data_IF_155290039590
#
_entry.id   IF_155290039590
#
_cell.length_a   1.000
_cell.length_b   1.000
_cell.length_c   1.000
_cell.angle_alpha   90.00
_cell.angle_beta   90.00
_cell.angle_gamma   90.00
#
_symmetry.space_group_name_H-M   'P 1'
#
loop_
_entity.id
_entity.type
_entity.pdbx_description
1 polymer ?
#
# COMPACT_ATOMS: atom_id res chain seq x y z
N UNK A 1 1.14 11.36 24.45
CA UNK A 1 -0.31 10.92 23.55
C UNK A 1 -0.71 9.43 24.57
N UNK A 2 0.52 8.84 24.37
CA UNK A 2 -0.01 6.82 25.21
C UNK A 2 -0.69 7.54 26.37
N UNK A 3 0.07 7.99 27.19
CA UNK A 3 -1.01 8.37 28.86
C UNK A 3 -2.42 8.77 28.53
N UNK A 4 -2.50 9.59 27.61
CA UNK A 4 -4.00 10.00 26.99
C UNK A 4 -4.89 9.01 26.43
N UNK A 5 -4.23 8.23 26.04
CA UNK A 5 -4.98 7.48 25.41
C UNK A 5 -5.27 6.24 26.32
N UNK A 6 -4.08 5.93 27.18
CA UNK A 6 -4.97 4.88 28.26
C UNK A 6 -5.79 5.05 29.25
N UNK A 7 -6.07 6.45 29.27
CA UNK A 7 -7.31 6.47 29.88
C UNK A 7 -8.52 7.18 29.16
N UNK A 8 -8.98 6.69 27.94
CA UNK A 8 -9.94 7.20 27.19
C UNK A 8 -11.19 7.72 27.56
N UNK A 9 -11.50 9.51 27.42
CA UNK A 9 -12.46 9.68 27.99
C UNK A 9 -12.71 10.40 29.30
N UNK A 10 -11.45 10.13 29.95
CA UNK A 10 -11.38 10.77 31.04
C UNK A 10 -10.32 12.04 31.37
N UNK A 11 -10.33 12.94 32.60
CA UNK A 11 -9.20 14.04 32.32
C UNK A 11 -8.45 13.55 33.33
N UNK A 12 -6.97 13.38 33.00
CA UNK A 12 -5.81 13.59 34.00
C UNK A 12 -5.48 15.24 33.93
N UNK A 13 -5.23 15.18 35.33
CA UNK A 13 -4.50 16.33 35.98
C UNK A 13 -3.16 16.88 35.09
N UNK A 14 -2.78 17.87 34.73
CA UNK A 14 -1.58 18.80 34.75
C UNK A 14 0.11 17.91 35.66
N UNK A 15 -0.98 17.65 36.74
CA UNK A 15 0.18 17.19 37.90
C UNK A 15 0.03 15.49 37.61
N UNK A 16 -0.47 14.93 37.84
CA UNK A 16 -0.20 13.64 37.12
C UNK A 16 0.40 13.22 35.82
N UNK A 17 0.25 14.40 35.29
CA UNK A 17 1.06 14.22 33.71
C UNK A 17 2.58 14.71 33.72
N UNK A 18 2.96 15.53 34.84
CA UNK A 18 3.93 15.86 34.89
C UNK A 18 4.77 14.68 35.74
N UNK A 19 4.42 14.36 36.78
CA UNK A 19 4.58 13.32 37.67
C UNK A 19 5.05 12.14 36.50
N UNK A 20 4.32 11.26 36.15
CA UNK A 20 4.59 10.48 35.11
C UNK A 20 5.45 10.86 34.03
N UNK A 21 5.20 11.64 33.42
CA UNK A 21 6.57 11.97 32.66
C UNK A 21 7.36 12.36 33.12
N UNK A 22 7.82 12.80 34.48
CA UNK A 22 8.81 13.61 35.43
C UNK A 22 9.67 15.06 34.15
N UNK A 23 8.20 15.81 33.90
CA UNK A 23 8.43 16.74 33.27
C UNK A 23 7.83 17.80 34.41
N UNK A 24 8.31 19.31 33.98
CA UNK A 24 7.26 20.27 34.58
C UNK A 24 5.87 20.50 34.07
N UNK A 25 5.14 20.98 34.65
CA UNK A 25 3.86 21.50 33.96
C UNK A 25 3.86 22.29 32.89
N UNK A 26 4.83 22.87 32.73
CA UNK A 26 4.65 24.18 31.71
C UNK A 26 5.40 23.23 30.17
N UNK A 27 6.10 22.36 30.35
CA UNK A 27 6.49 21.60 29.89
C UNK A 27 5.16 20.49 29.22
N UNK A 28 4.27 19.90 29.98
CA UNK A 28 3.38 19.27 29.74
C UNK A 28 2.31 20.55 28.90
N UNK A 29 1.87 21.39 29.45
CA UNK A 29 0.96 22.51 28.79
C UNK A 29 1.62 22.69 26.85
N UNK A 30 2.88 22.67 27.07
CA UNK A 30 4.16 23.25 25.60
C UNK A 30 3.77 21.58 24.73
N UNK A 31 3.71 20.67 25.18
CA UNK A 31 3.27 19.24 24.33
C UNK A 31 1.93 19.07 24.12
N UNK A 32 1.24 19.47 24.69
CA UNK A 32 -0.67 19.36 24.60
C UNK A 32 -0.72 20.93 23.43
N UNK A 33 -0.51 21.19 23.47
CA UNK A 33 0.37 22.81 22.05
C UNK A 33 0.30 22.03 21.27
N UNK A 34 1.52 21.64 21.03
CA UNK A 34 2.09 21.08 20.07
C UNK A 34 1.41 20.19 19.31
N UNK A 35 0.92 19.32 20.46
CA UNK A 35 0.18 17.99 20.12
C UNK A 35 -1.61 18.38 19.53
N UNK A 36 -2.18 19.45 19.61
CA UNK A 36 -3.36 20.54 19.18
C UNK A 36 -2.91 20.84 17.53
N UNK A 37 -1.54 21.65 17.78
CA UNK A 37 -1.22 21.83 16.47
C UNK A 37 -0.98 20.90 15.24
N UNK A 38 -0.62 19.67 16.06
CA UNK A 38 -0.76 18.20 15.01
C UNK A 38 -1.64 17.85 15.10
N UNK A 39 -3.20 18.09 14.82
CA UNK A 39 -4.56 18.22 14.82
C UNK A 39 -5.33 16.51 15.81
N UNK A 40 -4.21 16.67 17.01
CA UNK A 40 -5.07 15.96 18.20
C UNK A 40 -6.19 16.75 18.36
N UNK A 41 -7.44 16.58 18.87
CA UNK A 41 -8.05 17.25 19.81
C UNK A 41 -7.84 16.88 21.07
N UNK A 42 -7.16 17.97 21.74
CA UNK A 42 -7.33 17.84 23.76
C UNK A 42 -8.07 18.54 24.11
N UNK A 43 -9.67 18.34 24.98
CA UNK A 43 -10.06 19.45 25.57
C UNK A 43 -9.27 19.58 26.85
N UNK A 44 -9.46 20.36 27.20
CA UNK A 44 -9.03 20.98 28.61
C UNK A 44 -10.16 21.79 29.45
N UNK A 45 -9.88 20.90 30.79
CA UNK A 45 -11.01 21.97 31.42
C UNK A 45 -10.38 22.12 33.31
N UNK A 46 -10.22 23.68 33.49
CA UNK A 46 -9.89 24.00 34.56
C UNK A 46 -10.24 22.87 35.74
N UNK A 47 -9.53 22.74 36.69
CA UNK A 47 -8.92 22.00 37.92
C UNK A 47 -8.82 20.55 37.42
N UNK A 48 -9.33 20.19 36.16
CA UNK A 48 -9.87 18.61 35.68
C UNK A 48 -8.38 18.22 34.88
N UNK A 49 -8.24 18.93 34.34
CA UNK A 49 -6.59 18.72 33.06
C UNK A 49 -7.17 18.39 32.00
N UNK A 50 -6.49 17.60 30.82
CA UNK A 50 -6.90 17.14 29.77
C UNK A 50 -7.04 15.90 29.30
N UNK A 51 -7.75 15.88 28.41
CA UNK A 51 -8.57 14.42 27.95
C UNK A 51 -8.71 14.76 26.24
N UNK A 52 -8.12 13.36 25.72
CA UNK A 52 -8.14 13.32 24.23
C UNK A 52 -9.39 12.33 23.62
N UNK A 53 -9.73 13.64 22.96
CA UNK A 53 -11.36 13.74 22.36
C UNK A 53 -11.00 12.73 21.12
N UNK A 54 -10.24 13.03 20.11
CA UNK A 54 -10.00 11.93 18.83
C UNK A 54 -8.48 12.82 18.58
N UNK A 55 -8.24 11.50 17.98
CA UNK A 55 -7.09 11.24 17.17
C UNK A 55 -6.76 11.83 15.85
N UNK A 56 -5.73 12.61 15.40
CA UNK A 56 -5.86 13.14 13.80
C UNK A 56 -5.41 11.20 13.02
N UNK A 57 -5.68 10.78 11.93
CA UNK A 57 -5.55 9.97 11.09
C UNK A 57 -4.15 9.94 10.69
N UNK A 58 -3.14 9.97 11.34
CA UNK A 58 -1.85 9.69 11.25
C UNK A 58 -1.60 8.23 11.62
N UNK A 59 -0.77 8.19 10.51
CA UNK A 59 0.55 6.78 10.75
C UNK A 59 1.70 7.05 11.74
N UNK A 60 1.45 6.64 12.69
CA UNK A 60 2.92 6.03 13.86
C UNK A 60 3.43 5.19 13.62
N UNK A 61 4.32 4.34 13.57
CA UNK A 61 5.13 3.38 13.62
C UNK A 61 4.42 2.60 14.81
N UNK A 62 4.56 3.14 16.28
CA UNK A 62 4.29 2.74 17.44
C UNK A 62 2.95 1.80 17.20
N UNK A 63 1.81 2.68 16.52
CA UNK A 63 0.85 2.80 16.69
C UNK A 63 0.55 1.54 15.81
N UNK A 64 0.96 1.27 14.36
CA UNK A 64 1.26 0.75 13.23
C UNK A 64 1.47 -1.02 13.89
N UNK A 65 2.50 -0.79 14.81
CA UNK A 65 3.45 -2.28 15.19
C UNK A 65 2.23 -3.06 16.64
N UNK A 66 1.83 -1.93 16.96
CA UNK A 66 0.88 -2.66 18.24
C UNK A 66 -0.25 -3.46 17.49
N UNK A 67 -0.34 -4.80 18.03
CA UNK A 67 -0.83 -5.84 17.51
C UNK A 67 -0.82 -6.03 16.31
N UNK A 68 0.17 -5.57 15.31
CA UNK A 68 0.57 -6.32 14.01
C UNK A 68 0.31 -7.48 13.88
N UNK A 69 1.49 -8.72 14.63
CA UNK A 69 1.12 -10.04 14.39
C UNK A 69 2.02 -10.70 13.35
N UNK A 70 2.76 -9.75 12.86
CA UNK A 70 3.23 -10.56 11.79
C UNK A 70 4.73 -11.01 11.86
N UNK A 71 5.11 -11.97 10.84
CA UNK A 71 6.81 -12.81 11.02
C UNK A 71 7.42 -12.14 10.21
N UNK A 72 7.58 -11.75 9.45
CA UNK A 72 8.84 -10.86 9.38
C UNK A 72 7.87 -9.38 8.52
N UNK A 73 6.79 -9.04 7.96
CA UNK A 73 6.29 -7.99 7.02
C UNK A 73 6.31 -6.74 8.58
N UNK A 74 6.98 -5.29 8.20
CA UNK A 74 6.58 -4.51 9.95
C UNK A 74 7.70 -5.13 11.25
N UNK A 75 8.72 -5.94 10.94
CA UNK A 75 9.74 -5.78 11.78
C UNK A 75 10.56 -4.65 12.53
N UNK A 76 10.58 -3.53 11.44
CA UNK A 76 10.90 -2.52 11.24
C UNK A 76 9.97 -1.09 10.61
N UNK A 77 9.15 -0.06 11.13
CA UNK A 77 8.42 0.46 10.57
C UNK A 77 8.86 2.21 10.69
N UNK A 78 9.21 2.54 9.31
CA UNK A 78 9.57 4.28 9.54
C UNK A 78 8.32 4.94 8.90
N UNK A 79 8.00 5.53 9.21
CA UNK A 79 6.67 6.71 9.20
C UNK A 79 7.20 8.10 8.76
N UNK A 80 7.22 8.83 7.97
CA UNK A 80 7.95 10.17 7.55
C UNK A 80 6.96 10.66 6.95
N UNK A 81 6.47 12.20 7.11
CA UNK A 81 5.79 12.93 6.98
C UNK A 81 5.79 13.14 5.53
N UNK A 82 7.03 13.53 5.12
CA UNK A 82 7.11 13.93 3.25
C UNK A 82 8.75 13.36 2.68
N UNK A 83 8.49 12.93 1.63
CA UNK A 83 9.83 12.26 1.25
C UNK A 83 9.63 12.60 -0.28
N UNK A 84 10.60 11.87 -1.01
CA UNK A 84 10.93 11.74 -2.48
C UNK A 84 9.77 10.65 -2.86
N UNK A 85 10.25 9.38 -2.71
CA UNK A 85 9.56 7.92 -2.87
C UNK A 85 9.69 6.53 -1.60
N UNK A 86 8.84 6.58 -1.53
CA UNK A 86 8.75 5.34 -0.32
C UNK A 86 9.53 3.87 -0.58
N UNK A 87 9.72 3.79 -1.87
CA UNK A 87 10.72 3.40 -3.02
C UNK A 87 12.06 3.71 -2.79
N UNK A 88 12.34 4.52 -3.36
CA UNK A 88 13.61 5.27 -3.14
C UNK A 88 14.21 5.11 -1.82
N UNK A 89 13.76 5.00 -1.07
CA UNK A 89 14.34 5.30 0.53
C UNK A 89 14.03 3.97 0.82
N UNK A 90 13.03 2.69 0.64
CA UNK A 90 13.77 1.38 0.95
C UNK A 90 14.46 0.72 0.23
N UNK A 91 14.71 1.57 -1.61
CA UNK A 91 15.71 0.67 -2.13
C UNK A 91 17.07 1.37 -1.33
N UNK A 92 17.74 2.50 -0.81
CA UNK A 92 18.71 2.98 -0.50
C UNK A 92 19.05 2.85 0.82
N UNK A 93 17.80 2.10 1.65
CA UNK A 93 17.72 1.00 2.98
C UNK A 93 18.60 -0.19 2.79
N UNK A 94 17.76 -0.43 1.75
CA UNK A 94 18.27 -2.06 1.53
C UNK A 94 19.73 -2.08 1.04
N UNK A 95 19.89 -1.67 -0.12
CA UNK A 95 21.93 -1.26 0.29
C UNK A 95 22.38 -0.76 1.37
N UNK A 96 21.98 -0.12 2.00
CA UNK A 96 23.07 0.09 3.33
C UNK A 96 22.50 -1.26 3.90
N UNK A 97 21.70 -2.45 3.71
CA UNK A 97 22.39 -3.60 4.95
C UNK A 97 20.57 -3.77 5.55
N UNK A 98 19.81 -2.71 5.22
CA UNK A 98 18.43 -3.18 6.49
C UNK A 98 17.99 -4.29 5.82
N UNK A 99 17.38 -5.17 7.19
CA UNK A 99 16.87 -6.20 7.45
C UNK A 99 15.82 -6.30 6.64
N UNK A 100 15.63 -8.00 6.29
CA UNK A 100 14.01 -7.95 5.43
C UNK A 100 12.93 -7.62 6.25
N UNK A 101 11.70 -7.24 6.08
CA UNK A 101 10.70 -6.85 6.68
C UNK A 101 10.52 -5.28 6.99
N UNK A 102 11.65 -4.38 7.01
CA UNK A 102 11.14 -2.88 6.85
C UNK A 102 10.41 -2.59 5.72
N UNK A 103 9.08 -1.39 6.96
CA UNK A 103 8.22 -0.96 5.79
C UNK A 103 8.91 0.18 6.50
N UNK A 104 8.61 1.20 4.76
CA UNK A 104 8.73 2.88 4.79
C UNK A 104 7.24 3.25 4.34
N UNK A 105 6.85 4.46 5.23
CA UNK A 105 5.54 4.73 4.89
C UNK A 105 5.88 6.11 5.29
N UNK A 106 4.92 6.82 4.28
CA UNK A 106 5.14 8.23 4.13
C UNK A 106 3.25 8.92 3.97
N UNK A 107 3.37 10.44 4.62
CA UNK A 107 2.26 11.05 4.25
C UNK A 107 2.16 11.56 2.56
N UNK A 108 3.32 12.06 2.86
CA UNK A 108 3.23 12.17 1.13
C UNK A 108 4.44 12.45 0.48
N UNK A 109 4.14 11.85 -0.75
CA UNK A 109 5.39 12.03 -1.61
C UNK A 109 6.06 12.91 -2.79
N UNK A 110 6.60 13.72 -2.12
CA UNK A 110 7.22 14.87 -3.57
C UNK A 110 7.46 14.46 -4.89
N UNK A 111 8.15 13.35 -5.05
CA UNK A 111 8.15 12.62 -6.71
C UNK A 111 7.58 10.49 -6.51
N UNK A 112 6.37 10.51 -6.03
CA UNK A 112 6.01 9.50 -6.40
C UNK A 112 5.71 8.68 -7.60
N UNK A 113 6.54 7.57 -7.49
CA UNK A 113 7.02 6.71 -9.21
C UNK A 113 5.94 5.98 -9.12
N UNK A 114 5.23 5.46 -10.65
CA UNK A 114 4.81 4.74 -11.27
C UNK A 114 5.24 3.96 -12.53
N UNK A 115 5.35 2.49 -12.85
CA UNK A 115 6.11 1.81 -13.65
C UNK A 115 6.15 3.04 -15.73
N UNK A 116 7.17 3.09 -15.92
CA UNK A 116 7.40 2.50 -17.22
C UNK A 116 8.17 4.78 -17.05
N UNK A 117 8.18 4.98 -15.81
CA UNK A 117 8.88 6.45 -15.17
C UNK A 117 7.33 7.76 -15.02
N UNK A 118 6.43 7.10 -14.80
CA UNK A 118 4.94 7.75 -14.93
C UNK A 118 5.14 8.06 -13.26
N UNK A 119 4.39 9.47 -12.98
CA UNK A 119 4.59 9.91 -11.94
C UNK A 119 3.19 9.52 -11.06
N UNK A 120 3.18 9.24 -9.53
CA UNK A 120 1.84 8.92 -8.85
C UNK A 120 1.51 9.81 -7.67
N UNK A 121 0.83 10.66 -7.87
CA UNK A 121 -0.02 11.76 -6.99
C UNK A 121 -0.01 11.22 -5.71
N UNK A 122 0.76 11.98 -4.41
CA UNK A 122 0.28 11.91 -3.62
C UNK A 122 0.56 12.75 -2.31
N UNK A 123 -0.80 13.49 -2.09
CA UNK A 123 -1.02 14.37 -1.61
C UNK A 123 -1.44 14.01 0.06
N UNK A 124 -0.55 14.89 1.13
CA UNK A 124 -0.63 14.82 2.28
C UNK A 124 -1.65 14.41 2.78
N UNK A 125 -1.65 13.32 3.72
CA UNK A 125 -2.63 12.75 4.34
C UNK A 125 -3.78 12.20 4.14
N UNK A 126 -3.90 11.30 2.89
CA UNK A 126 -5.18 11.00 2.48
C UNK A 126 -5.15 9.78 2.06
N UNK A 127 -4.16 9.40 1.98
CA UNK A 127 -3.77 7.98 0.97
C UNK A 127 -2.68 7.14 1.65
N UNK A 128 -2.68 6.35 1.04
CA UNK A 128 -1.34 4.83 1.50
C UNK A 128 0.03 4.74 0.53
N UNK A 129 1.02 5.23 1.18
CA UNK A 129 1.63 5.09 0.09
C UNK A 129 3.02 4.35 1.20
N UNK A 130 3.44 3.15 0.74
CA UNK A 130 4.07 2.48 1.71
C UNK A 130 4.96 1.21 0.51
N UNK A 131 6.25 1.40 1.03
CA UNK A 131 7.16 0.39 0.88
C UNK A 131 7.52 -1.09 1.62
N UNK A 132 7.98 -2.00 0.96
CA UNK A 132 8.12 -2.95 1.88
C UNK A 132 9.40 -3.67 1.23
N UNK A 133 10.50 -4.03 2.56
CA UNK A 133 11.30 -4.43 1.66
C UNK A 133 11.29 -6.12 2.29
N UNK A 134 11.94 -6.57 0.95
CA UNK A 134 12.04 -8.21 1.14
C UNK A 134 13.38 -8.46 0.39
N UNK A 135 13.40 -10.23 0.86
CA UNK A 135 14.82 -11.17 0.22
C UNK A 135 14.42 -12.60 0.32
N UNK A 136 13.64 -12.53 -0.61
CA UNK A 136 13.51 -13.56 -0.77
C UNK A 136 14.51 -14.90 -1.56
N UNK A 137 14.47 -15.97 -1.04
CA UNK A 137 15.30 -17.25 -1.58
C UNK A 137 14.44 -17.20 -3.13
N UNK A 138 14.83 -16.82 -3.75
CA UNK A 138 13.58 -17.14 -5.49
C UNK A 138 14.44 -16.69 -6.29
N UNK A 139 14.48 -17.48 -7.27
CA UNK A 139 14.94 -16.54 -9.02
C UNK A 139 14.68 -15.52 -8.85
N UNK A 140 15.84 -14.89 -10.20
CA UNK A 140 15.23 -13.33 -10.57
C UNK A 140 14.39 -13.51 -11.30
N UNK A 141 13.43 -14.90 -12.33
CA UNK A 141 12.78 -14.94 -13.26
C UNK A 141 11.03 -15.01 -12.19
N UNK A 142 11.57 -15.53 -10.60
CA UNK A 142 9.96 -15.22 -9.93
C UNK A 142 9.56 -14.26 -9.52
N UNK A 143 10.81 -13.51 -9.68
CA UNK A 143 10.50 -11.81 -9.12
C UNK A 143 9.42 -10.97 -9.63
N UNK A 144 8.70 -11.31 -10.71
CA UNK A 144 7.45 -11.11 -10.99
C UNK A 144 6.15 -11.47 -10.18
N UNK A 145 6.12 -12.69 -9.70
CA UNK A 145 4.65 -13.61 -8.70
C UNK A 145 5.19 -12.46 -7.55
N UNK A 146 5.81 -11.31 -6.87
CA UNK A 146 5.68 -10.93 -5.87
C UNK A 146 4.83 -9.52 -6.15
N UNK A 147 4.70 -8.77 -7.75
CA UNK A 147 3.32 -8.20 -7.62
C UNK A 147 2.20 -8.58 -7.87
N UNK A 148 2.03 -10.24 -8.12
CA UNK A 148 0.80 -10.67 -7.92
C UNK A 148 0.34 -10.64 -6.52
N UNK A 149 1.03 -10.59 -5.54
CA UNK A 149 1.04 -11.02 -3.99
C UNK A 149 0.80 -9.56 -3.80
N UNK A 150 1.40 -8.52 -3.71
CA UNK A 150 0.81 -6.96 -3.69
C UNK A 150 -0.54 -7.14 -4.14
N UNK A 151 -0.83 -7.30 -5.18
CA UNK A 151 -2.22 -6.57 -6.11
C UNK A 151 -2.96 -7.61 -5.37
N UNK A 152 -3.30 -9.25 -4.95
CA UNK A 152 -4.10 -9.73 -4.03
C UNK A 152 -3.99 -9.61 -2.76
N UNK A 153 -2.97 -8.86 -1.89
CA UNK A 153 -3.02 -8.76 -0.49
C UNK A 153 -3.74 -7.32 -0.61
N UNK A 154 -3.36 -6.48 -1.41
CA UNK A 154 -4.44 -5.36 -1.39
C UNK A 154 -5.76 -5.12 -1.94
N UNK A 155 -6.59 -6.19 -2.63
CA UNK A 155 -7.93 -6.30 -3.44
C UNK A 155 -8.58 -7.19 -1.92
N UNK A 156 -7.88 -8.09 -1.83
CA UNK A 156 -8.76 -8.51 -0.48
C UNK A 156 -8.79 -7.61 0.65
N UNK A 157 -7.67 -6.84 1.31
CA UNK A 157 -7.73 -6.11 2.42
C UNK A 157 -9.02 -4.77 2.13
N UNK A 158 -9.38 -4.27 0.76
CA UNK A 158 -10.27 -3.80 0.32
C UNK A 158 -11.48 -4.36 0.51
N UNK A 159 -11.46 -5.48 -0.11
CA UNK A 159 -13.00 -6.88 0.19
C UNK A 159 -13.19 -6.29 2.01
N UNK A 160 -12.40 -7.07 2.90
CA UNK A 160 -12.74 -7.24 4.03
C UNK A 160 -13.01 -5.96 4.75
N UNK A 161 -11.95 -5.06 4.97
CA UNK A 161 -11.78 -3.99 5.50
C UNK A 161 -13.04 -2.97 4.97
N UNK A 162 -13.21 -2.75 3.59
CA UNK A 162 -14.01 -1.54 3.22
C UNK A 162 -15.79 -2.31 2.63
N UNK A 163 -15.44 -3.24 2.44
CA UNK A 163 -16.65 -4.20 1.61
C UNK A 163 -16.43 -3.70 -0.05
N UNK A 164 -15.70 -3.31 -0.13
CA UNK A 164 -15.49 -3.29 -1.67
C UNK A 164 -15.43 -4.60 -2.94
N UNK A 165 -16.09 -4.52 -3.77
CA UNK A 165 -15.37 -5.64 -5.02
C UNK A 165 -14.17 -5.25 -5.79
N UNK A 166 -13.06 -5.39 -4.78
CA UNK A 166 -11.71 -5.06 -5.40
C UNK A 166 -11.26 -6.21 -6.73
N UNK A 167 -11.01 -5.72 -7.75
CA UNK A 167 -10.77 -6.58 -9.00
C UNK A 167 -9.23 -5.97 -8.97
N UNK A 168 -8.11 -6.96 -10.04
CA UNK A 168 -6.98 -7.24 -10.30
C UNK A 168 -7.03 -6.65 -12.25
N UNK A 169 -5.94 -5.95 -12.21
CA UNK A 169 -5.74 -5.23 -13.69
C UNK A 169 -4.04 -5.51 -14.16
N UNK A 170 -4.16 -7.00 -14.73
CA UNK A 170 -2.64 -7.08 -14.98
C UNK A 170 -1.65 -5.92 -15.73
N UNK A 171 -0.41 -5.73 -15.59
CA UNK A 171 0.38 -6.78 -14.56
C UNK A 171 0.34 -5.95 -13.14
N UNK A 172 -0.25 -4.85 -12.65
CA UNK A 172 -0.03 -3.87 -10.95
C UNK A 172 -0.74 -3.06 -10.65
N UNK A 173 -2.30 -3.50 -11.71
CA UNK A 173 -3.39 -2.39 -10.76
C UNK A 173 -4.49 -3.06 -10.28
N UNK A 174 -4.61 -2.64 -8.93
CA UNK A 174 -6.46 -2.61 -8.57
C UNK A 174 -7.53 -1.56 -9.19
N UNK A 175 -8.31 -2.76 -9.09
CA UNK A 175 -9.87 -1.43 -9.35
C UNK A 175 -10.46 -1.82 -8.91
N UNK A 176 -11.93 -0.62 -8.58
CA UNK A 176 -13.09 -1.05 -7.86
C UNK A 176 -13.98 -0.21 -9.20
N UNK A 177 -14.96 -1.02 -9.41
CA UNK A 177 -15.83 -0.56 -10.41
C UNK A 177 -15.35 -0.36 -11.60
N UNK A 178 -14.24 -0.95 -12.42
CA UNK A 178 -13.63 -0.11 -13.51
C UNK A 178 -12.59 0.85 -12.93
N UNK A 179 -12.26 0.96 -12.22
CA UNK A 179 -11.50 2.24 -11.71
C UNK A 179 -10.45 1.98 -10.93
N UNK A 180 -8.89 2.46 -11.23
CA UNK A 180 -7.94 2.28 -10.28
C UNK A 180 -8.01 2.84 -9.17
N UNK A 181 -7.90 2.09 -8.52
CA UNK A 181 -7.63 2.35 -6.98
C UNK A 181 -6.19 2.37 -5.78
N UNK A 182 -5.71 1.04 -6.68
CA UNK A 182 -4.48 0.94 -6.32
C UNK A 182 -3.10 0.87 -7.12
N UNK A 183 -1.93 1.80 -7.23
CA UNK A 183 -0.91 0.84 -8.15
C UNK A 183 -0.02 0.41 -7.71
N UNK A 184 0.24 -0.31 -8.16
CA UNK A 184 2.05 -1.61 -7.94
C UNK A 184 3.35 -1.10 -8.12
N UNK A 185 3.91 -1.01 -7.83
CA UNK A 185 5.27 -1.06 -8.26
C UNK A 185 6.84 -1.76 -7.36
N UNK A 186 7.05 -2.87 -8.16
CA UNK A 186 8.07 -3.42 -7.59
C UNK A 186 9.17 -3.16 -8.08
N UNK A 187 10.32 -3.23 -7.10
CA UNK A 187 11.68 -2.70 -7.88
C UNK A 187 12.14 -3.96 -7.19
N UNK A 188 13.52 -4.31 -7.98
CA UNK A 188 14.39 -5.64 -7.88
C UNK A 188 15.97 -5.01 -7.56
N UNK A 189 16.52 -5.09 -6.43
CA UNK A 189 18.31 -5.17 -6.91
C UNK A 189 18.36 -6.74 -6.58
N UNK A 190 19.30 -6.84 -7.60
CA UNK A 190 19.33 -8.78 -8.39
C UNK A 190 20.31 -8.59 -9.11
N UNK A 191 21.59 -9.41 -9.07
CA UNK A 191 22.24 -10.24 -9.73
C UNK A 191 21.99 -11.16 -10.95
N UNK A 192 22.45 -11.84 -11.70
CA UNK A 192 22.15 -12.79 -12.85
C UNK A 192 21.43 -14.14 -12.38
N UNK A 193 21.80 -14.88 -10.71
CA UNK A 193 21.48 -15.64 -10.53
C UNK A 193 20.40 -15.70 -9.13
N UNK A 194 20.43 -14.30 -8.25
CA UNK A 194 20.11 -14.06 -6.92
C UNK A 194 19.00 -12.87 -7.01
N UNK A 195 18.56 -12.94 -6.21
CA UNK A 195 17.98 -11.30 -5.54
C UNK A 195 18.81 -11.08 -4.13
N UNK A 196 18.88 -9.73 -4.52
CA UNK A 196 19.49 -9.32 -2.95
C UNK A 196 18.40 -8.83 -2.21
N UNK A 197 17.23 -8.05 -2.62
CA UNK A 197 16.64 -7.27 -2.40
C UNK A 197 14.75 -7.51 -3.04
N UNK A 198 14.19 -7.05 -3.05
CA UNK A 198 12.91 -6.84 -3.63
C UNK A 198 11.96 -5.70 -2.30
N UNK A 199 11.51 -4.73 -3.36
CA UNK A 199 10.72 -3.50 -2.57
C UNK A 199 9.59 -3.63 -3.14
N UNK A 200 8.48 -3.78 -2.23
CA UNK A 200 7.07 -4.62 -3.06
C UNK A 200 6.26 -2.31 -2.22
N UNK A 201 6.25 -1.60 -4.04
CA UNK A 201 5.63 -0.25 -3.69
C UNK A 201 4.53 -0.41 -3.82
N UNK A 202 3.47 0.15 -2.63
CA UNK A 202 2.06 -0.16 -3.09
C UNK A 202 1.50 1.47 -3.10
N UNK A 203 0.86 2.20 -3.86
CA UNK A 203 -0.06 3.43 -3.32
C UNK A 203 -1.76 3.03 -3.63
N UNK A 204 -2.21 3.55 -2.63
CA UNK A 204 -3.62 2.46 -2.37
C UNK A 204 -4.21 4.42 -2.32
N UNK A 205 -5.44 4.50 -3.01
CA UNK A 205 -6.03 5.93 -2.52
C UNK A 205 -7.51 5.74 -1.99
N UNK A 206 -6.51 5.85 -0.66
CA UNK A 206 -7.68 6.21 0.74
C UNK A 206 -9.18 6.88 0.48
N UNK A 207 -9.15 8.34 0.54
CA UNK A 207 -9.37 9.35 0.99
C UNK A 207 -9.20 10.51 0.08
N UNK A 208 -8.66 10.38 -0.92
CA UNK A 208 -8.21 11.35 -2.15
C UNK A 208 -9.65 11.74 -2.69
N UNK A 209 -9.92 12.60 -3.00
CA UNK A 209 -11.30 13.36 -3.50
C UNK A 209 -11.36 13.46 -4.74
N UNK A 210 -12.27 13.35 -5.77
CA UNK A 210 -12.25 13.65 -7.44
C UNK A 210 -11.33 14.60 -7.79
N UNK A 211 -11.38 15.44 -7.14
CA UNK A 211 -10.68 17.33 -7.54
C UNK A 211 -8.77 16.89 -7.19
N UNK A 212 -9.06 16.04 -6.57
CA UNK A 212 -7.53 15.46 -6.27
C UNK A 212 -6.25 15.05 -7.48
N UNK A 213 -7.49 14.31 -8.26
CA UNK A 213 -7.04 13.32 -9.16
C UNK A 213 -6.33 14.50 -10.65
N UNK A 214 -5.59 13.75 -10.82
CA UNK A 214 -4.86 14.70 -12.21
C UNK A 214 -5.86 14.93 -13.64
N UNK A 215 -6.56 15.83 -13.78
CA UNK A 215 -6.96 15.43 -15.36
C UNK A 215 -6.60 14.64 -16.13
N UNK A 216 -5.50 14.20 -16.38
CA UNK A 216 -5.14 13.56 -18.07
C UNK A 216 -4.94 12.24 -17.86
N UNK A 217 -5.59 12.03 -16.47
CA UNK A 217 -5.52 10.13 -16.56
C UNK A 217 -5.27 9.63 -17.32
N UNK A 218 -4.43 8.35 -17.76
CA UNK A 218 -4.79 7.14 -19.19
C UNK A 218 -5.75 6.71 -18.77
N UNK A 219 -5.91 6.09 -17.28
CA UNK A 219 -6.79 5.07 -16.63
C UNK A 219 -8.14 6.44 -15.63
N UNK A 220 -9.38 6.00 -15.69
CA UNK A 220 -10.16 6.65 -14.53
C UNK A 220 -9.43 5.77 -13.52
N UNK A 221 -9.53 7.26 -12.25
CA UNK A 221 -8.95 6.46 -10.75
C UNK A 221 -10.49 7.06 -10.02
N UNK A 222 -10.28 6.07 -8.48
CA UNK A 222 -11.13 6.20 -7.95
C UNK A 222 -10.17 6.01 -6.28
N UNK A 223 -10.94 6.49 -5.27
CA UNK A 223 -10.65 6.23 -3.85
C UNK A 223 -11.26 5.30 -3.01
N UNK A 224 -11.17 4.88 -1.77
CA UNK A 224 -12.41 4.31 -0.81
C UNK A 224 -12.79 5.22 -0.32
N UNK A 225 -12.79 6.33 0.02
CA UNK A 225 -13.89 7.42 0.01
C UNK A 225 -14.64 7.48 -0.91
N UNK A 226 -14.17 8.02 -2.19
CA UNK A 226 -15.43 7.91 -3.33
C UNK A 226 -16.00 6.72 -3.81
N UNK A 227 -15.69 5.73 -3.48
CA UNK A 227 -16.48 4.16 -3.69
C UNK A 227 -17.52 3.65 -2.53
N UNK A 228 -16.87 4.34 -1.24
CA UNK A 228 -18.01 4.00 -0.18
C UNK A 228 -18.74 4.89 0.64
N UNK A 229 -18.39 6.94 -0.49
CA UNK A 229 -19.22 7.69 -0.13
C UNK A 229 -18.68 7.99 1.54
N UNK A 230 -17.83 7.57 2.26
CA UNK A 230 -17.15 7.90 3.76
C UNK A 230 -16.03 7.78 4.02
N UNK A 231 -15.29 8.93 4.65
CA UNK A 231 -13.80 9.24 4.87
C UNK A 231 -13.48 8.02 5.75
N UNK A 232 -12.10 7.19 5.60
CA UNK A 232 -11.67 6.10 6.31
C UNK A 232 -10.76 5.88 6.86
N UNK A 233 -10.63 5.60 7.90
CA UNK A 233 -9.13 5.52 8.88
C UNK A 233 -8.13 4.89 8.39
N UNK A 234 -6.76 5.61 8.10
CA UNK A 234 -5.54 4.24 7.35
C UNK A 234 -5.13 3.79 8.20
N UNK A 235 -5.22 3.65 9.60
CA UNK A 235 -4.20 2.85 10.41
C UNK A 235 -4.82 1.59 10.31
N UNK A 236 -6.51 1.05 10.62
CA UNK A 236 -6.75 -0.19 9.72
C UNK A 236 -6.67 -0.91 9.06
N UNK A 237 -6.13 0.14 8.09
CA UNK A 237 -6.35 -0.38 6.07
C UNK A 237 -4.91 -0.74 6.15
N UNK A 238 -3.80 -0.38 6.96
CA UNK A 238 -2.72 -0.81 6.72
C UNK A 238 -2.33 -1.39 7.51
N UNK A 239 -2.47 -1.82 8.80
CA UNK A 239 -2.18 -2.98 9.02
C UNK A 239 -2.94 -4.37 8.55
N UNK A 240 -3.95 -4.27 8.10
CA UNK A 240 -4.78 -5.29 7.53
C UNK A 240 -3.71 -5.61 6.62
N UNK A 241 -3.03 -5.00 5.42
CA UNK A 241 -2.63 -4.71 4.78
C UNK A 241 -0.91 -5.50 4.70
N UNK A 242 -0.26 -5.30 5.59
CA UNK A 242 1.07 -5.47 6.30
C UNK A 242 0.73 -6.74 6.98
N UNK A 243 -0.57 -7.21 7.37
CA UNK A 243 -0.83 -8.28 7.42
C UNK A 243 -0.81 -9.90 6.58
N UNK A 244 -1.88 -8.97 5.54
CA UNK A 244 -2.17 -9.78 4.63
C UNK A 244 -0.63 -10.00 3.51
N UNK A 245 -0.17 -9.24 3.26
CA UNK A 245 1.55 -9.06 2.46
C UNK A 245 1.93 -10.33 3.46
N UNK A 246 2.44 -10.24 4.41
CA UNK A 246 2.85 -11.37 5.40
C UNK A 246 2.22 -12.70 5.13
N UNK A 247 1.14 -12.55 5.52
CA UNK A 247 0.37 -13.88 4.99
C UNK A 247 0.82 -14.29 3.45
N UNK A 248 0.59 -13.85 2.61
CA UNK A 248 0.63 -14.40 1.41
C UNK A 248 1.84 -14.39 1.08
N UNK A 249 3.48 -14.06 1.66
CA UNK A 249 4.48 -13.94 1.51
C UNK A 249 5.17 -15.26 1.82
N UNK A 250 4.44 -15.53 3.11
CA UNK A 250 5.00 -16.87 3.81
C UNK A 250 4.54 -17.96 3.03
N UNK A 251 3.22 -17.99 2.63
CA UNK A 251 2.58 -19.21 1.90
C UNK A 251 3.05 -19.36 0.63
N UNK A 252 3.54 -18.10 0.00
CA UNK A 252 4.15 -17.81 -1.09
C UNK A 252 5.66 -18.71 -1.18
N UNK A 253 6.18 -18.98 -0.28
CA UNK A 253 7.52 -19.27 -0.34
C UNK A 253 7.62 -20.88 0.53
N UNK A 254 6.47 -20.98 0.98
CA UNK A 254 6.08 -22.42 1.46
C UNK A 254 5.21 -23.72 0.37
N UNK A 255 4.53 -22.79 -0.41
CA UNK A 255 3.63 -23.78 -1.30
C UNK A 255 3.90 -23.65 -3.09
N UNK A 256 4.62 -22.37 -3.44
CA UNK A 256 5.35 -21.47 -4.85
C UNK A 256 3.93 -20.73 -4.99
N UNK A 257 3.92 -20.35 -6.13
CA UNK A 257 2.79 -19.05 -6.90
C UNK A 257 1.51 -20.30 -7.55
N UNK A 258 1.62 -21.00 -7.21
CA UNK A 258 0.25 -22.07 -7.80
C UNK A 258 -1.12 -21.50 -7.28
N UNK A 259 -0.97 -21.64 -5.71
CA UNK A 259 -1.90 -20.73 -4.84
C UNK A 259 -2.86 -19.28 -5.17
N UNK A 260 -1.39 -18.28 -5.55
CA UNK A 260 -1.30 -17.13 -5.05
C UNK A 260 -1.96 -16.66 -6.72
N UNK A 261 -1.67 -17.49 -7.42
CA UNK A 261 -2.07 -17.35 -8.54
C UNK A 261 -3.72 -17.64 -9.10
N UNK A 262 -3.91 -18.71 -8.24
CA UNK A 262 -5.55 -18.93 -8.18
C UNK A 262 -6.24 -17.83 -7.94
N UNK A 263 -5.57 -17.23 -6.81
CA UNK A 263 -6.35 -15.92 -5.96
C UNK A 263 -6.26 -15.03 -6.99
N UNK A 264 -5.51 -14.28 -7.50
CA UNK A 264 -4.67 -13.69 -8.31
C UNK A 264 -6.27 -13.65 -10.11
N UNK A 265 -6.40 -14.89 -10.37
CA UNK A 265 -7.15 -15.17 -11.82
C UNK A 265 -8.86 -15.19 -11.07
N UNK A 266 -8.73 -15.42 -10.54
CA UNK A 266 -10.58 -15.12 -9.69
C UNK A 266 -10.92 -13.86 -9.56
N UNK A 267 -9.79 -12.68 -9.24
CA UNK A 267 -10.12 -11.34 -8.95
C UNK A 267 -9.81 -10.94 -10.63
N UNK A 268 -9.70 -11.26 -12.07
CA UNK A 268 -8.75 -10.99 -13.14
C UNK A 268 -10.56 -11.21 -14.27
N UNK A 269 -10.73 -9.48 -14.36
CA UNK A 269 -12.23 -9.79 -14.81
C UNK A 269 -11.83 -9.79 -16.30
N UNK A 270 -10.60 -10.08 -16.92
CA UNK A 270 -10.42 -9.65 -18.41
C UNK A 270 -9.95 -11.29 -19.44
N UNK A 271 -10.19 -12.34 -18.25
CA UNK A 271 -10.42 -13.81 -19.20
C UNK A 271 -11.17 -13.84 -19.67
N UNK A 272 -11.05 -14.48 -21.10
CA UNK A 272 -11.48 -15.01 -22.77
C UNK A 272 -12.05 -13.45 -23.01
N UNK A 273 -11.74 -12.12 -22.66
CA UNK A 273 -11.87 -11.05 -23.21
C UNK A 273 -11.17 -10.73 -23.66
N UNK A 274 -11.26 -10.13 -25.18
CA UNK A 274 -10.89 -9.51 -26.11
C UNK A 274 -9.97 -7.81 -25.43
N UNK A 275 -8.44 -8.29 -25.85
CA UNK A 275 -7.71 -6.96 -25.36
C UNK A 275 -6.42 -6.57 -26.42
N UNK A 276 -6.58 -5.21 -26.31
CA UNK A 276 -4.90 -4.62 -26.87
C UNK A 276 -3.82 -4.37 -25.89
N UNK A 277 -2.77 -4.85 -25.77
CA UNK A 277 -1.93 -4.68 -25.00
C UNK A 277 -1.02 -3.81 -25.25
N UNK A 278 -0.84 -2.55 -25.25
CA UNK A 278 0.34 -1.48 -25.56
C UNK A 278 1.76 -1.55 -24.65
N UNK A 279 2.85 -2.10 -25.42
CA UNK A 279 4.01 -2.74 -25.40
C UNK A 279 5.23 -1.27 -25.35
N UNK A 280 4.54 -0.34 -25.62
CA UNK A 280 5.13 1.07 -26.23
C UNK A 280 5.63 1.02 -27.66
N UNK A 281 6.51 -0.27 -28.25
CA UNK A 281 6.76 -0.12 -30.07
C UNK A 281 5.54 -0.66 -30.49
N UNK A 282 4.96 -1.67 -29.76
CA UNK A 282 3.67 -2.21 -31.02
C UNK A 282 2.23 -2.65 -29.75
N UNK A 283 1.53 -3.25 -30.20
CA UNK A 283 0.22 -2.67 -29.93
C UNK A 283 -0.23 -4.80 -30.30
N UNK A 284 -0.43 -5.49 -29.44
CA UNK A 284 -0.79 -6.60 -29.80
C UNK A 284 -2.44 -7.27 -29.10
N UNK A 285 -3.24 -7.22 -30.62
CA UNK A 285 -4.63 -8.06 -30.22
C UNK A 285 -4.91 -8.80 -30.04
N UNK A 286 -5.54 -9.61 -29.08
CA UNK A 286 -5.49 -11.37 -28.74
C UNK A 286 -7.00 -11.29 -27.51
N UNK A 287 -7.27 -12.34 -27.85
CA UNK A 287 -7.98 -12.77 -26.03
C UNK A 287 -6.75 -13.36 -25.15
N UNK A 288 -7.79 -12.97 -24.27
CA UNK A 288 -6.44 -13.02 -23.22
C UNK A 288 -7.80 -14.47 -22.51
N UNK A 289 -6.10 -15.65 -22.19
CA UNK A 289 -6.25 -17.14 -21.62
C UNK A 289 -5.56 -17.22 -20.70
N UNK A 290 -5.21 -16.16 -19.78
CA UNK A 290 -5.20 -16.42 -18.53
C UNK A 290 -3.71 -15.93 -18.66
N UNK A 291 -2.66 -16.26 -17.15
CA UNK A 291 -1.31 -16.48 -17.00
C UNK A 291 -0.65 -17.82 -17.13
N UNK A 292 1.19 -17.66 -17.38
CA UNK A 292 1.79 -18.75 -17.35
C UNK A 292 2.09 -18.79 -15.83
N UNK A 293 3.01 -20.02 -15.53
CA UNK A 293 3.40 -20.16 -14.45
C UNK A 293 3.95 -19.12 -13.70
N UNK A 294 5.21 -18.58 -14.31
CA UNK A 294 5.79 -17.54 -14.04
C UNK A 294 5.36 -16.15 -13.82
N UNK A 295 3.98 -15.84 -14.38
CA UNK A 295 3.05 -14.82 -14.16
C UNK A 295 3.02 -13.66 -15.52
N UNK A 296 3.63 -14.67 -16.89
CA UNK A 296 3.10 -13.66 -18.13
C UNK A 296 1.98 -13.78 -18.51
N UNK A 297 1.20 -12.74 -19.11
CA UNK A 297 -0.25 -12.71 -19.20
C UNK A 297 -0.12 -13.60 -20.95
N UNK A 298 -1.03 -14.59 -20.94
CA UNK A 298 -1.41 -15.19 -22.25
C UNK A 298 -2.51 -14.93 -22.99
N UNK A 299 -2.17 -14.46 -24.35
CA UNK A 299 -3.37 -14.16 -25.05
C UNK A 299 -3.26 -15.75 -26.24
N UNK A 300 -4.35 -15.59 -26.77
CA UNK A 300 -4.52 -16.41 -28.20
C UNK A 300 -4.93 -15.09 -29.31
N UNK A 301 -3.74 -15.03 -30.31
CA UNK A 301 -4.02 -14.36 -31.72
C UNK A 301 -4.69 -14.86 -32.16
N UNK A 302 -5.52 -13.73 -33.01
CA UNK A 302 -6.59 -13.77 -34.63
C UNK A 302 -6.28 -14.67 -35.50
N UNK A 303 -4.75 -15.41 -35.26
CA UNK A 303 -4.41 -16.34 -36.20
C UNK A 303 -4.27 -17.49 -35.75
N UNK A 304 -4.57 -17.58 -34.35
CA UNK A 304 -4.95 -18.96 -33.50
C UNK A 304 -3.53 -19.08 -32.56
N UNK A 305 -2.47 -18.60 -33.12
CA UNK A 305 -0.99 -18.70 -31.79
C UNK A 305 -1.06 -17.91 -30.65
N UNK A 306 -0.71 -19.23 -29.89
CA UNK A 306 -0.62 -17.79 -28.63
C UNK A 306 0.62 -17.32 -28.13
N UNK A 307 0.49 -16.00 -27.97
CA UNK A 307 1.74 -15.29 -27.31
C UNK A 307 1.47 -15.33 -25.71
N UNK A 308 2.74 -14.63 -25.18
CA UNK A 308 3.19 -14.65 -23.81
C UNK A 308 3.69 -13.22 -24.02
N UNK A 309 3.05 -12.34 -22.90
CA UNK A 309 3.64 -11.24 -23.01
C UNK A 309 3.62 -11.00 -21.04
N UNK A 310 5.24 -10.36 -21.41
CA UNK A 310 5.77 -10.08 -19.96
C UNK A 310 5.68 -8.69 -19.71
N UNK A 311 5.51 -7.50 -20.18
CA UNK A 311 5.38 -6.11 -20.13
C UNK A 311 4.59 -5.95 -21.31
N UNK A 312 3.72 -4.44 -20.93
CA UNK A 312 2.63 -3.97 -21.52
C UNK A 312 1.52 -3.35 -20.44
N UNK A 313 0.67 -2.74 -20.86
CA UNK A 313 -0.64 -1.72 -20.36
C UNK A 313 -1.59 -2.73 -21.15
N UNK A 314 -2.30 -3.21 -20.34
CA UNK A 314 -3.80 -4.03 -21.07
C UNK A 314 -4.78 -3.31 -20.71
N UNK A 315 -5.64 -3.38 -21.91
CA UNK A 315 -7.53 -2.53 -22.40
C UNK A 315 -8.45 -3.61 -23.15
N UNK A 316 -9.25 -3.44 -22.48
CA UNK A 316 -10.54 -4.23 -22.98
C UNK A 316 -10.46 -3.75 -24.45
N UNK A 317 -10.95 -4.63 -25.39
CA UNK A 317 -11.75 -3.71 -27.23
C UNK A 317 -12.94 -3.89 -26.36
N UNK A 318 -14.05 -2.96 -26.63
CA UNK A 318 -15.32 -3.15 -26.77
C UNK A 318 -15.91 -3.43 -25.28
N UNK A 319 -17.13 -2.70 -24.98
CA UNK A 319 -17.97 -2.68 -23.63
C UNK A 319 -18.53 -4.52 -23.53
#
# INVERSE_FOLDING_TARGET
>A
VRLLRAHPGEYLSGQEISTSLKISRAAVWKHVEHLRAAGFEIAARRAQGYCLRSLPDLLLADDIMRDLATKVVGREIDCLKQLSSTNLIAREAAAAGAPEGLVVLADSQSAGRGRLGRNWTSPEGVNLYASVLLRPQLSPLDAPQLTFLSAVATAEVLDEVCGLNARVKWPNDVLVNGRKIAGLLNELGAETEQIHFLVLGIGLNVNMSADQFPADLRYPATSVMLETGTTQARLPLVRALLRRIDELYHDLLAEGFGPLRRRWEARFDLLDRQVEVDQGQQIITGVVAGLDADGALRLFLPDGRSQRILVGDVRPIGR
#
